data_IF_287326626569
#
_entry.id   IF_287326626569
#
_cell.length_a   1.000
_cell.length_b   1.000
_cell.length_c   1.000
_cell.angle_alpha   90.00
_cell.angle_beta   90.00
_cell.angle_gamma   90.00
#
_symmetry.space_group_name_H-M   'P 1'
#
loop_
_entity.id
_entity.type
_entity.pdbx_description
1 polymer ?
#
# COMPACT_ATOMS: atom_id res chain seq x y z
N UNK A 1 2.59 -8.89 27.41
CA UNK A 1 2.12 -9.01 26.26
C UNK A 1 3.27 -9.55 25.74
N UNK A 2 3.38 -10.72 25.68
CA UNK A 2 4.75 -11.40 25.08
C UNK A 2 4.67 -11.89 23.67
N UNK A 3 6.10 -11.98 23.63
CA UNK A 3 6.79 -12.18 21.91
C UNK A 3 5.83 -13.30 21.20
N UNK A 4 5.30 -12.68 20.40
CA UNK A 4 4.93 -13.65 19.33
C UNK A 4 5.91 -13.28 18.18
N UNK A 5 6.48 -13.97 18.12
CA UNK A 5 7.93 -14.18 16.64
C UNK A 5 8.43 -15.72 16.92
N UNK A 6 8.24 -16.62 16.22
CA UNK A 6 8.67 -17.64 15.00
C UNK A 6 7.63 -18.36 14.61
N UNK A 7 7.98 -18.07 12.77
CA UNK A 7 7.51 -18.74 11.81
C UNK A 7 5.84 -18.93 11.74
N UNK A 8 5.23 -17.77 11.61
CA UNK A 8 4.07 -17.81 10.73
C UNK A 8 3.80 -16.55 10.13
N UNK A 9 3.28 -16.40 9.08
CA UNK A 9 2.88 -15.07 8.26
C UNK A 9 2.35 -14.32 9.39
N UNK A 10 2.93 -13.42 10.39
CA UNK A 10 2.36 -12.49 11.59
C UNK A 10 3.14 -11.33 11.14
N UNK A 11 2.17 -10.19 11.10
CA UNK A 11 3.06 -8.74 10.72
C UNK A 11 3.24 -8.62 12.01
N UNK A 12 4.48 -7.83 12.66
CA UNK A 12 5.21 -7.56 14.04
C UNK A 12 3.99 -6.60 14.57
N UNK A 13 3.86 -6.20 15.70
CA UNK A 13 3.31 -5.39 16.38
C UNK A 13 3.10 -3.68 15.58
N UNK A 14 4.77 -3.77 15.84
CA UNK A 14 4.64 -2.21 14.83
C UNK A 14 4.60 -2.27 13.25
N UNK A 15 4.33 -3.28 12.55
CA UNK A 15 3.72 -3.60 11.41
C UNK A 15 2.45 -3.21 11.38
N UNK A 16 1.55 -4.25 12.18
CA UNK A 16 0.75 -3.95 12.42
C UNK A 16 -0.24 -2.87 12.70
N UNK A 17 0.68 -2.00 13.92
CA UNK A 17 0.37 -0.82 14.08
C UNK A 17 0.06 0.26 12.73
N UNK A 18 1.52 0.00 12.01
CA UNK A 18 1.72 1.23 10.83
C UNK A 18 0.64 0.71 9.73
N UNK A 19 0.36 -0.06 9.50
CA UNK A 19 -0.78 -0.63 8.56
C UNK A 19 -1.86 -0.67 9.07
N UNK A 20 -2.37 -0.53 10.32
CA UNK A 20 -3.63 0.22 10.19
C UNK A 20 -3.89 1.52 10.16
N UNK A 21 -3.06 2.42 10.33
CA UNK A 21 -3.04 4.27 10.34
C UNK A 21 -3.01 4.34 8.85
N UNK A 22 -1.73 3.79 8.15
CA UNK A 22 -1.98 3.91 6.73
C UNK A 22 -2.70 3.75 5.87
N UNK A 23 -3.43 2.58 6.02
CA UNK A 23 -4.25 2.01 5.16
C UNK A 23 -6.07 2.32 6.09
N UNK A 24 -7.00 3.15 5.89
CA UNK A 24 -8.23 3.20 6.91
C UNK A 24 -8.99 1.69 6.12
N UNK A 25 -8.81 1.22 5.10
CA UNK A 25 -9.83 0.09 5.03
C UNK A 25 -9.29 -1.29 4.73
N UNK A 26 -7.80 -0.87 5.88
CA UNK A 26 -7.26 -2.22 6.65
C UNK A 26 -8.12 -2.81 7.58
N UNK A 27 -8.46 -4.24 6.74
CA UNK A 27 -9.47 -5.66 7.87
C UNK A 27 -8.02 -6.21 7.42
N UNK A 28 -8.03 -6.76 8.37
CA UNK A 28 -7.49 -8.44 9.36
C UNK A 28 -8.29 -9.32 8.04
N UNK A 29 -7.37 -10.02 7.33
CA UNK A 29 -7.55 -11.36 6.60
C UNK A 29 -7.37 -12.88 7.12
N UNK A 30 -8.23 -13.66 6.82
CA UNK A 30 -7.32 -15.40 7.20
C UNK A 30 -6.47 -15.23 6.43
N UNK A 31 -5.17 -16.23 7.24
CA UNK A 31 -3.97 -16.31 6.75
C UNK A 31 -4.00 -16.62 5.29
N UNK A 32 -3.40 -16.43 4.29
CA UNK A 32 -3.11 -16.85 2.66
C UNK A 32 -2.32 -18.00 3.30
N UNK A 33 -3.13 -19.06 3.15
CA UNK A 33 -2.94 -20.50 3.10
C UNK A 33 -1.99 -20.72 1.90
N UNK A 34 -0.83 -21.98 1.75
CA UNK A 34 -1.04 -22.61 0.65
C UNK A 34 -2.25 -23.29 0.03
N UNK A 35 -1.65 -23.60 -1.60
CA UNK A 35 -2.77 -24.20 -1.87
C UNK A 35 -3.24 -25.95 -1.03
N UNK A 36 -1.72 -26.62 -0.92
CA UNK A 36 -1.74 -27.59 -0.19
C UNK A 36 -2.18 -27.82 1.15
N UNK A 37 -2.44 -26.56 2.23
CA UNK A 37 -2.78 -26.77 3.45
C UNK A 37 -3.99 -26.12 3.49
N UNK A 38 -4.74 -25.58 2.09
CA UNK A 38 -6.14 -25.49 1.90
C UNK A 38 -7.03 -26.57 1.50
N UNK A 39 -6.19 -27.35 1.20
CA UNK A 39 -6.68 -28.25 0.63
C UNK A 39 -6.67 -29.43 1.53
N UNK A 40 -5.44 -30.23 2.20
CA UNK A 40 -5.49 -30.99 3.41
C UNK A 40 -6.50 -30.21 4.43
N UNK A 41 -6.22 -28.86 4.69
CA UNK A 41 -7.75 -29.01 5.77
C UNK A 41 -8.97 -28.90 5.45
N UNK A 42 -9.26 -28.70 3.92
CA UNK A 42 -10.52 -29.27 3.29
C UNK A 42 -10.71 -30.71 3.21
N UNK A 43 -9.93 -31.39 3.58
CA UNK A 43 -10.25 -32.74 3.27
C UNK A 43 -10.04 -33.12 4.87
N UNK A 44 -9.71 -32.62 5.74
CA UNK A 44 -9.76 -33.02 7.06
C UNK A 44 -10.68 -33.09 7.85
N UNK A 45 -11.47 -31.72 7.37
CA UNK A 45 -12.86 -31.26 8.10
C UNK A 45 -14.20 -31.93 7.09
N UNK A 46 -13.58 -32.60 5.82
CA UNK A 46 -14.84 -33.40 5.41
C UNK A 46 -14.65 -34.75 6.12
N UNK A 47 -13.41 -35.25 6.12
CA UNK A 47 -13.39 -36.64 6.77
C UNK A 47 -13.78 -36.69 8.11
N UNK A 48 -13.50 -35.22 8.95
CA UNK A 48 -13.91 -34.89 10.54
C UNK A 48 -15.74 -35.22 10.56
N UNK A 49 -15.98 -34.45 9.11
CA UNK A 49 -17.86 -34.55 9.96
C UNK A 49 -18.27 -35.51 8.67
N UNK A 50 -17.67 -36.49 7.62
CA UNK A 50 -18.24 -37.58 7.13
C UNK A 50 -18.25 -38.73 8.26
N UNK A 51 -17.13 -38.49 9.22
CA UNK A 51 -17.31 -39.54 10.04
C UNK A 51 -18.18 -39.00 11.08
N UNK A 52 -18.53 -37.88 11.52
CA UNK A 52 -19.56 -37.15 12.30
C UNK A 52 -21.08 -38.18 11.97
N UNK A 53 -21.34 -37.76 11.09
CA UNK A 53 -22.34 -38.19 10.14
C UNK A 53 -22.35 -39.43 10.12
N UNK A 54 -21.63 -40.51 9.86
CA UNK A 54 -21.24 -41.79 9.92
C UNK A 54 -22.24 -42.19 11.51
N UNK A 55 -21.59 -41.72 12.44
CA UNK A 55 -21.84 -41.91 13.96
C UNK A 55 -22.86 -41.24 13.94
N UNK A 56 -23.86 -40.36 13.86
CA UNK A 56 -25.37 -39.69 13.73
C UNK A 56 -26.16 -40.89 13.55
N UNK A 57 -26.14 -41.77 12.27
CA UNK A 57 -26.65 -42.28 11.45
C UNK A 57 -26.44 -44.06 12.68
N UNK A 58 -25.42 -43.98 12.82
CA UNK A 58 -25.67 -45.08 14.37
C UNK A 58 -26.07 -44.65 15.40
N UNK A 59 -26.46 -43.51 15.03
CA UNK A 59 -27.18 -43.56 17.16
C UNK A 59 -26.47 -43.08 18.04
N UNK A 60 -24.95 -42.54 17.82
CA UNK A 60 -24.22 -42.01 18.68
C UNK A 60 -23.85 -40.66 18.73
N UNK A 61 -25.31 -40.16 19.51
CA UNK A 61 -25.32 -38.59 19.54
C UNK A 61 -24.14 -38.47 21.08
N UNK A 62 -24.22 -38.72 21.76
CA UNK A 62 -23.74 -38.60 22.82
C UNK A 62 -22.33 -38.46 22.87
N UNK A 63 -21.37 -38.35 22.24
CA UNK A 63 -19.96 -38.22 22.14
C UNK A 63 -19.62 -37.00 21.21
N UNK A 64 -20.22 -36.56 20.28
CA UNK A 64 -20.16 -35.19 19.28
C UNK A 64 -20.92 -34.71 19.44
N UNK A 65 -22.24 -34.55 19.95
CA UNK A 65 -23.21 -33.44 20.15
C UNK A 65 -22.52 -32.50 21.32
N UNK A 66 -21.95 -33.20 22.34
CA UNK A 66 -21.22 -32.39 23.44
C UNK A 66 -20.23 -31.57 23.49
N UNK A 67 -19.40 -32.27 22.53
CA UNK A 67 -18.20 -31.91 21.97
C UNK A 67 -18.36 -30.66 20.95
N UNK A 68 -18.78 -30.73 20.22
CA UNK A 68 -19.12 -29.73 18.94
C UNK A 68 -20.00 -28.35 19.90
N UNK A 69 -20.85 -28.84 20.75
CA UNK A 69 -21.80 -27.63 21.18
C UNK A 69 -20.69 -26.84 22.43
N UNK A 70 -19.81 -27.57 22.92
CA UNK A 70 -18.61 -26.71 23.86
C UNK A 70 -18.08 -26.11 22.82
N UNK A 71 -17.49 -26.27 21.98
CA UNK A 71 -16.64 -25.43 20.69
C UNK A 71 -17.72 -24.09 20.75
N UNK A 72 -18.63 -24.47 20.15
CA UNK A 72 -19.66 -23.65 19.50
C UNK A 72 -19.74 -22.82 20.59
N UNK A 73 -20.03 -23.16 22.02
CA UNK A 73 -20.17 -22.07 23.40
C UNK A 73 -19.42 -21.10 23.33
N UNK A 74 -17.88 -21.95 23.37
CA UNK A 74 -16.44 -21.02 23.27
C UNK A 74 -16.56 -20.25 22.81
N UNK A 75 -16.48 -20.44 21.53
CA UNK A 75 -16.54 -19.31 19.90
C UNK A 75 -17.61 -17.99 20.37
N UNK A 76 -18.64 -18.71 20.73
CA UNK A 76 -20.15 -17.65 21.13
C UNK A 76 -19.71 -16.52 22.69
N UNK A 77 -19.11 -17.27 23.31
CA UNK A 77 -18.67 -16.52 24.53
C UNK A 77 -17.20 -15.57 24.12
N UNK A 78 -16.75 -15.82 23.20
CA UNK A 78 -15.38 -15.37 22.78
C UNK A 78 -15.98 -13.75 22.16
N UNK A 79 -17.09 -13.71 21.23
CA UNK A 79 -17.65 -13.24 20.84
C UNK A 79 -18.10 -11.68 21.44
N UNK A 80 -18.84 -12.25 22.51
CA UNK A 80 -19.76 -11.27 23.65
C UNK A 80 -18.27 -10.91 24.58
N UNK A 81 -18.81 -9.44 25.13
CA UNK A 81 -18.20 -8.83 26.02
C UNK A 81 -18.15 -9.40 27.35
N UNK A 82 -17.23 -9.42 27.80
CA UNK A 82 -17.24 -10.33 29.22
C UNK A 82 -18.20 -9.40 30.58
N UNK A 83 -18.85 -8.81 30.14
CA UNK A 83 -20.16 -7.79 31.27
C UNK A 83 -21.18 -7.87 30.62
N UNK A 84 -21.64 -8.70 29.22
CA UNK A 84 -22.84 -8.34 28.99
C UNK A 84 -24.01 -9.45 29.47
N UNK A 85 -24.77 -9.39 29.43
CA UNK A 85 -26.12 -9.88 30.27
C UNK A 85 -26.21 -11.31 28.75
N UNK A 86 -25.83 -10.95 28.18
CA UNK A 86 -26.00 -12.19 26.71
C UNK A 86 -24.85 -13.42 27.31
N UNK A 87 -23.80 -13.01 27.60
CA UNK A 87 -22.60 -14.41 28.19
C UNK A 87 -23.35 -14.83 29.28
N UNK A 88 -24.03 -14.40 30.06
CA UNK A 88 -24.65 -15.58 31.37
C UNK A 88 -25.85 -16.15 30.71
N UNK A 89 -26.31 -15.73 30.04
CA UNK A 89 -27.96 -16.33 28.91
C UNK A 89 -27.33 -17.63 28.38
N UNK A 90 -25.50 -17.15 27.62
CA UNK A 90 -25.54 -18.38 26.76
C UNK A 90 -24.47 -19.37 27.95
N UNK A 91 -24.19 -18.96 28.56
CA UNK A 91 -23.69 -20.19 29.90
C UNK A 91 -24.82 -21.02 30.55
N UNK A 92 -26.09 -20.15 30.98
CA UNK A 92 -27.08 -21.09 31.63
C UNK A 92 -27.41 -22.19 30.44
N UNK A 93 -27.39 -21.61 29.26
CA UNK A 93 -28.62 -22.46 28.21
C UNK A 93 -27.47 -23.27 27.75
N UNK A 94 -26.34 -22.71 27.55
CA UNK A 94 -25.67 -24.16 27.01
C UNK A 94 -24.48 -24.46 27.71
N UNK A 95 -25.20 -25.15 28.91
CA UNK A 95 -24.35 -26.20 30.15
C UNK A 95 -23.70 -27.35 29.46
N UNK A 96 -22.71 -27.62 29.00
CA UNK A 96 -22.36 -28.88 29.00
C UNK A 96 -22.50 -30.07 29.67
N UNK A 97 -22.45 -30.24 31.08
CA UNK A 97 -22.58 -31.39 31.51
C UNK A 97 -24.01 -31.03 31.67
N UNK A 98 -24.95 -30.45 31.62
CA UNK A 98 -26.70 -30.87 31.36
C UNK A 98 -26.52 -31.22 29.94
N UNK A 99 -25.82 -30.67 29.21
CA UNK A 99 -26.59 -31.18 27.57
C UNK A 99 -26.12 -32.89 27.54
N UNK A 100 -24.63 -33.14 28.25
CA UNK A 100 -24.15 -34.84 27.99
C UNK A 100 -25.16 -35.52 29.34
N UNK A 101 -25.74 -34.75 29.67
CA UNK A 101 -26.55 -36.04 30.72
C UNK A 101 -28.20 -36.18 29.93
N UNK A 102 -28.16 -34.89 29.17
CA UNK A 102 -30.00 -35.09 28.88
C UNK A 102 -29.45 -35.58 27.07
N UNK A 103 -28.23 -35.49 26.73
CA UNK A 103 -28.16 -36.95 25.56
C UNK A 103 -28.16 -38.38 26.01
N UNK A 104 -27.57 -38.28 26.78
CA UNK A 104 -27.59 -39.91 27.50
C UNK A 104 -28.78 -40.08 27.50
N UNK A 105 -29.79 -39.60 27.84
CA UNK A 105 -30.78 -40.16 28.71
C UNK A 105 -32.10 -40.12 26.95
N UNK A 106 -31.10 -39.43 25.98
CA UNK A 106 -32.02 -39.19 24.48
C UNK A 106 -33.46 -38.46 24.71
N UNK A 107 -33.26 -37.16 25.57
CA UNK A 107 -34.15 -36.15 26.00
C UNK A 107 -33.80 -35.00 24.98
N UNK A 108 -32.91 -34.95 24.42
CA UNK A 108 -32.23 -33.46 24.54
C UNK A 108 -32.77 -33.12 22.77
N UNK A 109 -33.05 -32.21 23.07
CA UNK A 109 -33.82 -31.27 21.70
C UNK A 109 -32.97 -30.26 20.85
N UNK A 110 -31.99 -30.98 20.17
CA UNK A 110 -30.62 -30.31 19.18
C UNK A 110 -31.57 -29.60 18.43
N UNK A 111 -32.70 -29.55 18.25
CA UNK A 111 -33.22 -28.45 17.14
C UNK A 111 -33.64 -27.30 17.75
N UNK A 112 -34.12 -26.90 18.90
CA UNK A 112 -34.60 -26.12 19.93
C UNK A 112 -33.18 -25.53 20.08
N UNK A 113 -31.90 -26.30 20.67
CA UNK A 113 -30.51 -25.33 20.63
C UNK A 113 -30.17 -24.60 19.77
N UNK A 114 -29.93 -25.50 18.27
CA UNK A 114 -29.42 -24.42 17.36
C UNK A 114 -30.21 -23.32 16.72
N UNK A 115 -31.60 -23.22 16.94
CA UNK A 115 -32.83 -22.59 17.04
C UNK A 115 -32.05 -20.76 17.98
N UNK A 116 -31.90 -21.79 19.21
CA UNK A 116 -31.12 -20.52 20.07
C UNK A 116 -29.92 -20.03 19.76
N UNK A 117 -28.89 -20.84 19.33
CA UNK A 117 -27.46 -20.52 18.67
C UNK A 117 -27.48 -19.40 17.33
N UNK A 118 -28.59 -19.92 16.86
CA UNK A 118 -28.59 -19.21 15.24
C UNK A 118 -29.13 -17.64 15.72
N UNK A 119 -30.26 -17.40 16.63
CA UNK A 119 -30.92 -16.20 17.53
C UNK A 119 -29.78 -15.15 17.96
N UNK A 120 -28.81 -16.12 18.82
CA UNK A 120 -27.98 -15.61 19.61
C UNK A 120 -26.72 -14.93 18.48
N UNK A 121 -26.54 -15.34 17.37
CA UNK A 121 -25.63 -15.10 16.44
C UNK A 121 -26.69 -14.05 15.62
N UNK A 122 -27.24 -14.12 15.40
CA UNK A 122 -28.12 -12.59 14.64
C UNK A 122 -28.06 -11.68 15.12
N UNK A 123 -28.37 -11.42 16.86
CA UNK A 123 -28.37 -10.75 17.64
C UNK A 123 -27.09 -10.17 18.22
N UNK A 124 -26.08 -10.66 17.86
CA UNK A 124 -24.57 -10.21 18.00
C UNK A 124 -23.79 -9.84 16.46
N UNK A 125 -24.21 -9.92 15.40
CA UNK A 125 -23.59 -9.72 13.60
C UNK A 125 -24.02 -8.69 13.38
N UNK A 126 -23.24 -8.65 12.72
CA UNK A 126 -23.35 -7.66 11.27
C UNK A 126 -24.80 -7.71 10.60
N UNK A 127 -25.48 -7.11 9.79
CA UNK A 127 -26.72 -7.60 8.91
C UNK A 127 -26.59 -8.00 7.64
N UNK A 128 -25.45 -8.06 6.80
CA UNK A 128 -25.05 -8.44 6.35
C UNK A 128 -24.42 -10.14 6.39
N UNK A 129 -24.72 -10.90 7.19
CA UNK A 129 -24.43 -12.23 7.67
C UNK A 129 -25.69 -12.86 8.25
N UNK A 130 -26.76 -12.24 8.17
CA UNK A 130 -28.08 -12.36 8.69
C UNK A 130 -28.60 -13.60 7.44
N UNK A 131 -28.34 -13.07 6.18
CA UNK A 131 -29.03 -14.36 5.12
C UNK A 131 -28.33 -15.59 5.70
N UNK A 132 -26.95 -15.53 5.15
CA UNK A 132 -26.41 -16.63 5.65
C UNK A 132 -27.04 -17.81 7.11
N UNK A 133 -26.97 -17.39 7.92
CA UNK A 133 -27.70 -17.51 9.61
C UNK A 133 -28.84 -18.32 8.69
N UNK A 134 -29.61 -17.28 7.92
CA UNK A 134 -31.19 -17.75 7.74
C UNK A 134 -30.84 -19.18 6.96
N UNK A 135 -29.66 -19.27 6.02
CA UNK A 135 -30.28 -20.13 5.15
C UNK A 135 -29.50 -21.50 5.84
N UNK A 136 -29.17 -21.66 7.11
CA UNK A 136 -29.08 -22.61 7.97
C UNK A 136 -30.69 -23.48 8.54
N UNK A 137 -31.86 -22.40 8.45
CA UNK A 137 -32.88 -22.93 8.82
C UNK A 137 -33.52 -23.73 7.76
N UNK A 138 -33.05 -23.93 6.76
CA UNK A 138 -33.18 -24.99 5.85
C UNK A 138 -32.35 -26.14 5.95
N UNK A 139 -31.41 -26.37 6.39
CA UNK A 139 -30.71 -27.43 6.19
C UNK A 139 -30.99 -28.50 7.40
N UNK A 140 -31.73 -30.10 6.49
CA UNK A 140 -31.91 -30.95 7.11
C UNK A 140 -30.38 -31.89 7.81
N UNK A 141 -29.48 -31.79 7.50
CA UNK A 141 -28.38 -33.04 8.07
C UNK A 141 -27.36 -31.75 8.96
N UNK A 142 -27.69 -32.45 10.50
CA UNK A 142 -27.29 -32.02 11.69
C UNK A 142 -25.74 -31.63 11.43
N UNK A 143 -24.78 -32.68 10.67
CA UNK A 143 -23.36 -32.72 10.37
C UNK A 143 -22.83 -31.48 9.75
N UNK A 144 -23.86 -31.24 8.84
CA UNK A 144 -23.63 -29.81 7.93
C UNK A 144 -24.15 -28.60 8.62
N UNK A 145 -25.42 -28.72 9.22
CA UNK A 145 -25.93 -27.57 10.34
C UNK A 145 -24.40 -27.25 11.04
N UNK A 146 -24.15 -28.39 11.91
CA UNK A 146 -22.32 -27.53 12.84
C UNK A 146 -21.39 -27.11 12.00
N UNK A 147 -20.83 -27.91 10.86
CA UNK A 147 -19.94 -27.74 9.86
C UNK A 147 -19.99 -25.95 9.49
N UNK A 148 -20.93 -25.72 8.99
CA UNK A 148 -21.69 -24.06 8.62
C UNK A 148 -21.86 -23.31 9.64
N UNK A 149 -22.06 -23.80 10.80
CA UNK A 149 -22.14 -22.46 11.65
C UNK A 149 -20.58 -22.61 12.62
N UNK A 150 -19.70 -23.24 12.76
CA UNK A 150 -18.97 -22.91 12.90
C UNK A 150 -17.68 -22.26 12.02
N UNK A 151 -17.98 -22.53 10.92
CA UNK A 151 -17.87 -21.77 9.65
C UNK A 151 -18.12 -19.88 9.80
N UNK A 152 -19.60 -20.04 10.49
CA UNK A 152 -20.03 -18.86 10.29
C UNK A 152 -19.29 -18.21 11.74
N UNK A 153 -19.12 -18.64 12.46
CA UNK A 153 -18.52 -18.11 13.58
C UNK A 153 -17.10 -17.68 13.72
N UNK A 154 -16.35 -18.78 12.93
CA UNK A 154 -14.86 -18.14 12.43
C UNK A 154 -14.94 -16.66 12.03
N UNK A 155 -15.58 -16.67 11.03
CA UNK A 155 -16.04 -15.20 10.26
C UNK A 155 -16.29 -14.32 10.92
N UNK A 156 -17.57 -15.06 12.26
CA UNK A 156 -17.83 -13.42 13.24
C UNK A 156 -16.71 -12.98 13.79
N UNK A 157 -15.60 -13.90 14.32
CA UNK A 157 -14.43 -13.36 15.49
C UNK A 157 -13.50 -12.46 14.52
N UNK A 158 -13.14 -12.76 13.04
CA UNK A 158 -12.73 -11.81 11.84
C UNK A 158 -13.14 -10.56 12.10
N UNK A 159 -14.75 -10.77 11.95
CA UNK A 159 -15.51 -9.53 11.80
C UNK A 159 -15.36 -8.83 13.16
N UNK A 160 -15.37 -9.05 13.85
CA UNK A 160 -15.09 -8.42 15.31
C UNK A 160 -13.91 -7.99 15.69
N UNK A 161 -12.39 -8.86 15.27
CA UNK A 161 -11.67 -8.38 15.15
C UNK A 161 -11.09 -7.22 14.49
N UNK A 162 -12.13 -7.01 13.14
CA UNK A 162 -11.79 -5.91 12.48
C UNK A 162 -12.37 -4.71 12.50
N UNK A 163 -13.81 -5.16 13.46
CA UNK A 163 -14.34 -3.59 14.46
C UNK A 163 -13.69 -3.38 15.11
N UNK A 164 -12.93 -4.49 16.36
CA UNK A 164 -12.18 -3.41 17.08
C UNK A 164 -10.84 -2.69 16.31
N UNK A 165 -10.55 -3.56 15.39
CA UNK A 165 -9.29 -2.21 15.05
C UNK A 165 -9.73 -1.17 14.20
N UNK A 166 -10.62 -0.79 13.60
CA UNK A 166 -11.64 0.25 13.11
C UNK A 166 -11.77 0.84 14.12
N UNK A 167 -12.41 0.65 15.68
CA UNK A 167 -12.16 1.12 17.06
C UNK A 167 -10.71 1.59 17.32
N UNK A 168 -9.73 0.84 17.49
CA UNK A 168 -8.63 1.32 18.14
C UNK A 168 -8.06 2.40 17.22
N UNK A 169 -8.25 2.21 15.42
CA UNK A 169 -7.69 3.26 14.76
C UNK A 169 -7.68 4.67 15.15
N UNK A 170 -8.53 5.23 15.58
CA UNK A 170 -8.86 6.59 16.19
C UNK A 170 -7.66 6.54 17.56
N UNK A 171 -7.56 5.80 18.51
CA UNK A 171 -6.64 5.84 19.62
C UNK A 171 -5.76 5.73 18.92
N UNK A 172 -5.29 5.06 18.39
CA UNK A 172 -3.90 4.80 17.68
C UNK A 172 -3.35 5.78 16.89
N UNK A 173 -4.28 6.42 16.25
CA UNK A 173 -3.59 7.77 15.48
C UNK A 173 -3.51 8.76 16.38
N UNK A 174 -3.63 8.71 17.19
CA UNK A 174 -3.37 9.78 18.48
C UNK A 174 -1.76 9.33 18.86
N UNK A 175 -1.53 8.53 19.13
CA UNK A 175 -0.62 7.80 19.89
C UNK A 175 0.57 7.11 18.89
N UNK A 176 0.23 6.91 17.32
CA UNK A 176 1.39 6.08 16.67
C UNK A 176 2.22 6.71 16.41
N UNK A 177 1.98 8.05 16.18
CA UNK A 177 3.67 9.01 15.74
C UNK A 177 4.37 8.76 17.10
N UNK A 178 4.15 8.84 18.38
CA UNK A 178 5.55 8.75 19.28
C UNK A 178 5.60 7.30 19.75
N UNK A 179 4.63 6.03 18.97
CA UNK A 179 5.14 4.74 18.90
C UNK A 179 6.24 4.30 18.29
N UNK A 180 5.87 4.80 17.13
CA UNK A 180 7.03 4.36 16.00
C UNK A 180 8.18 5.57 16.21
N UNK A 181 8.22 6.45 16.85
CA UNK A 181 9.43 7.16 17.16
C UNK A 181 9.95 6.66 18.17
N UNK A 182 9.40 6.13 19.16
CA UNK A 182 10.62 5.51 20.44
C UNK A 182 10.74 4.33 19.63
N UNK A 183 10.18 3.46 19.05
CA UNK A 183 10.55 2.06 19.04
C UNK A 183 11.86 2.12 17.37
N UNK A 184 11.76 3.17 16.52
CA UNK A 184 12.87 3.99 15.90
C UNK A 184 13.95 3.76 17.16
N UNK A 185 13.99 4.57 17.83
CA UNK A 185 14.91 5.19 18.85
C UNK A 185 15.85 3.78 19.28
N UNK A 186 14.59 2.94 20.10
CA UNK A 186 15.03 1.52 19.65
C UNK A 186 15.94 0.55 19.51
N UNK A 187 15.61 0.79 17.91
CA UNK A 187 16.09 -0.01 16.96
C UNK A 187 17.77 1.18 16.25
N UNK A 188 17.64 1.94 16.55
CA UNK A 188 18.79 3.03 15.89
C UNK A 188 19.87 2.68 17.67
N UNK A 189 19.62 2.92 19.09
CA UNK A 189 20.05 2.41 20.56
C UNK A 189 20.96 1.11 20.20
N UNK A 190 20.14 0.05 19.86
CA UNK A 190 19.93 -1.45 19.70
C UNK A 190 21.68 -1.72 18.32
N UNK A 191 21.76 -0.73 17.70
CA UNK A 191 22.37 -1.12 16.31
C UNK A 191 21.92 -1.97 15.33
N UNK A 192 20.50 -2.05 15.35
CA UNK A 192 19.54 -2.60 14.23
C UNK A 192 19.42 -2.08 13.05
N UNK A 193 18.97 -0.88 13.10
CA UNK A 193 19.16 -0.08 11.96
C UNK A 193 20.22 1.33 11.92
N UNK A 194 21.29 1.58 11.01
CA UNK A 194 22.01 2.42 10.58
C UNK A 194 21.10 3.73 9.64
N UNK A 195 21.59 5.16 9.70
CA UNK A 195 21.08 5.99 8.80
C UNK A 195 21.76 6.07 7.67
N UNK A 196 22.24 4.81 7.24
CA UNK A 196 23.55 5.35 6.25
C UNK A 196 22.78 4.75 4.77
N UNK A 197 21.78 4.34 4.51
CA UNK A 197 20.82 4.43 3.38
C UNK A 197 19.88 5.73 2.99
N UNK A 198 19.68 6.36 4.19
CA UNK A 198 18.82 7.01 4.43
C UNK A 198 19.31 8.23 4.57
N UNK A 199 20.76 8.26 4.00
CA UNK A 199 21.42 9.45 3.93
C UNK A 199 21.94 9.32 2.36
N UNK A 200 22.31 8.63 2.14
CA UNK A 200 22.72 7.93 0.42
C UNK A 200 21.57 8.26 -0.09
N UNK A 201 20.06 8.35 0.14
CA UNK A 201 19.07 8.69 -0.36
C UNK A 201 18.34 10.00 -0.45
N UNK A 202 18.82 11.02 0.58
CA UNK A 202 18.68 12.20 0.50
C UNK A 202 19.78 13.28 -0.06
N UNK A 203 21.39 12.39 -0.31
CA UNK A 203 22.15 13.24 -0.76
C UNK A 203 22.21 13.57 -2.27
N UNK A 204 21.94 13.19 -2.96
CA UNK A 204 21.43 13.59 -4.60
C UNK A 204 20.85 14.05 -4.73
N UNK A 205 19.42 14.45 -4.00
CA UNK A 205 18.17 15.18 -3.70
C UNK A 205 18.83 16.74 -3.57
N UNK A 206 19.90 16.74 -2.16
CA UNK A 206 20.23 17.89 -1.37
C UNK A 206 21.25 18.57 -2.79
N UNK A 207 22.24 18.09 -3.35
CA UNK A 207 23.26 18.31 -4.50
C UNK A 207 22.14 18.39 -5.64
N UNK A 208 21.21 18.66 -5.92
CA UNK A 208 20.36 18.70 -7.01
C UNK A 208 19.34 20.06 -6.96
N UNK A 209 19.33 20.27 -5.63
CA UNK A 209 18.71 21.31 -4.90
C UNK A 209 19.43 22.60 -4.72
N UNK A 210 20.46 21.92 -4.61
CA UNK A 210 21.82 23.53 -4.28
C UNK A 210 22.58 23.66 -5.50
N UNK A 211 22.44 22.45 -6.81
CA UNK A 211 22.20 23.67 -8.18
C UNK A 211 21.72 24.42 -8.39
N UNK A 212 20.38 24.12 -8.32
CA UNK A 212 18.90 24.78 -8.67
C UNK A 212 19.17 25.99 -8.25
N UNK A 213 19.34 26.17 -6.57
CA UNK A 213 19.32 27.74 -6.13
C UNK A 213 20.90 28.39 -6.30
N UNK A 214 22.11 27.97 -6.82
CA UNK A 214 22.97 28.31 -7.47
C UNK A 214 23.13 28.72 -8.69
N UNK A 215 22.48 28.23 -9.37
CA UNK A 215 21.71 28.75 -10.89
C UNK A 215 20.67 29.92 -10.68
N UNK A 216 19.48 29.98 -10.06
CA UNK A 216 19.05 30.99 -9.39
C UNK A 216 19.64 31.81 -8.79
N UNK A 217 20.80 32.05 -8.12
CA UNK A 217 21.05 33.22 -8.09
C UNK A 217 22.43 33.80 -8.14
N UNK A 218 22.96 34.02 -9.30
CA UNK A 218 24.54 33.83 -10.06
C UNK A 218 24.99 34.64 -9.26
N UNK A 219 24.83 35.91 -8.28
CA UNK A 219 25.57 36.87 -7.66
C UNK A 219 25.58 36.85 -6.22
N UNK A 220 25.12 35.51 -5.66
CA UNK A 220 25.25 35.35 -4.40
C UNK A 220 24.79 36.33 -2.82
N UNK A 221 24.04 37.30 -3.57
CA UNK A 221 23.02 37.86 -2.72
C UNK A 221 22.54 37.37 -1.47
N UNK A 222 22.79 37.00 -0.19
CA UNK A 222 21.98 36.35 0.69
C UNK A 222 21.42 37.34 1.51
N UNK A 223 20.13 37.27 1.87
CA UNK A 223 19.30 38.15 2.75
C UNK A 223 19.92 37.45 4.27
N UNK A 224 19.63 38.20 5.10
CA UNK A 224 20.23 37.79 6.39
C UNK A 224 19.00 36.50 7.37
N UNK A 225 18.10 36.22 6.60
CA UNK A 225 16.92 34.82 7.09
C UNK A 225 17.51 34.17 6.46
N UNK A 226 18.51 34.00 5.19
CA UNK A 226 18.92 32.62 4.38
C UNK A 226 20.20 32.14 4.68
N UNK A 227 20.70 32.90 5.80
CA UNK A 227 22.43 32.79 6.51
C UNK A 227 22.74 31.12 6.71
N UNK A 228 21.52 30.10 7.46
CA UNK A 228 21.27 29.12 7.52
C UNK A 228 21.41 27.91 7.22
N UNK A 229 20.41 28.19 5.96
CA UNK A 229 19.50 26.75 5.17
C UNK A 229 19.75 27.35 3.78
N UNK A 230 20.51 28.09 3.91
CA UNK A 230 20.88 28.48 1.94
C UNK A 230 19.36 28.52 0.81
N UNK A 231 18.51 28.95 1.52
CA UNK A 231 17.20 29.36 1.40
C UNK A 231 16.50 27.67 0.89
N UNK A 232 16.71 26.95 1.03
CA UNK A 232 16.38 25.34 1.06
C UNK A 232 15.21 24.94 2.31
N UNK A 233 13.82 25.06 2.00
CA UNK A 233 13.62 24.49 2.77
C UNK A 233 13.62 23.15 3.28
N UNK A 234 13.84 22.22 4.32
CA UNK A 234 14.28 21.24 4.82
C UNK A 234 12.50 20.17 3.98
N UNK A 235 11.54 21.18 4.33
CA UNK A 235 10.08 19.73 3.59
C UNK A 235 10.18 19.79 1.93
N UNK A 236 10.95 20.23 1.28
CA UNK A 236 10.99 20.41 -0.07
C UNK A 236 12.65 19.63 -0.53
N UNK A 237 13.39 19.33 0.38
CA UNK A 237 13.92 18.37 0.18
C UNK A 237 13.58 16.63 0.44
N UNK A 238 12.55 16.89 1.46
CA UNK A 238 12.18 15.61 1.55
C UNK A 238 10.64 15.27 0.41
N UNK A 239 10.09 16.01 0.23
CA UNK A 239 9.24 15.91 -0.64
C UNK A 239 9.86 15.60 -2.37
N UNK A 240 10.52 15.99 -2.29
CA UNK A 240 11.76 16.06 -3.69
C UNK A 240 12.50 14.70 -3.68
N UNK A 241 13.17 14.25 -2.55
CA UNK A 241 13.63 13.22 -2.51
C UNK A 241 12.43 11.66 -2.67
N UNK A 242 11.23 12.11 -2.01
CA UNK A 242 10.26 10.84 -2.06
C UNK A 242 9.72 10.93 -3.64
N UNK A 243 9.31 11.75 -4.30
CA UNK A 243 8.90 11.70 -5.49
C UNK A 243 10.25 11.29 -6.25
N UNK A 244 11.17 11.88 -6.01
CA UNK A 244 12.45 10.83 -6.85
C UNK A 244 12.61 9.27 -6.59
N UNK A 245 12.18 9.24 -5.57
CA UNK A 245 12.56 7.78 -5.22
C UNK A 245 11.80 6.67 -5.55
N UNK A 246 10.33 7.16 -5.42
CA UNK A 246 9.19 6.92 -6.60
C UNK A 246 8.84 6.48 -7.95
N UNK A 247 9.50 7.23 -8.49
CA UNK A 247 9.67 7.54 -9.76
C UNK A 247 11.19 6.90 -10.26
N UNK A 248 12.40 6.21 -9.60
CA UNK A 248 13.44 6.03 -9.65
C UNK A 248 13.04 4.87 -11.22
N UNK A 249 14.17 4.71 -11.86
CA UNK A 249 14.12 3.19 -13.42
C UNK A 249 14.62 1.87 -12.42
N UNK A 250 15.48 1.92 -11.23
CA UNK A 250 15.51 0.84 -10.51
C UNK A 250 14.31 0.29 -9.39
N UNK A 251 14.34 -1.33 -9.46
CA UNK A 251 13.07 -1.90 -8.98
C UNK A 251 13.57 -1.42 -6.96
N UNK A 252 12.45 -1.44 -6.26
CA UNK A 252 12.66 -0.78 -5.17
C UNK A 252 12.50 -2.21 -4.19
N UNK A 253 13.49 -2.87 -3.86
CA UNK A 253 14.34 -3.90 -2.96
C UNK A 253 14.23 -3.18 -1.55
N UNK A 254 13.80 -4.11 -0.52
CA UNK A 254 14.55 -4.01 0.59
C UNK A 254 15.95 -3.33 0.89
N UNK A 255 16.89 -3.74 0.50
CA UNK A 255 18.27 -3.33 0.18
C UNK A 255 18.54 -1.97 -0.25
N UNK A 256 17.55 -1.39 -1.42
CA UNK A 256 17.56 -0.07 -1.93
C UNK A 256 16.98 1.36 -1.30
N UNK A 257 15.65 0.32 -0.03
CA UNK A 257 15.12 1.37 0.55
C UNK A 257 15.72 2.02 1.29
N UNK A 258 15.25 3.46 1.97
CA UNK A 258 15.45 3.96 2.99
C UNK A 258 15.43 2.86 4.38
N UNK A 259 15.69 2.90 5.57
CA UNK A 259 15.83 2.57 6.74
C UNK A 259 14.35 3.08 7.31
N UNK A 260 13.80 4.09 6.90
CA UNK A 260 12.64 4.94 7.47
C UNK A 260 11.38 4.43 6.52
N UNK A 261 11.67 3.69 5.24
CA UNK A 261 10.76 2.71 4.76
C UNK A 261 10.50 1.36 4.82
N UNK A 262 11.30 0.75 5.57
CA UNK A 262 11.27 -0.41 5.83
C UNK A 262 10.07 -1.78 5.91
N UNK A 263 8.94 -0.49 6.69
CA UNK A 263 7.55 -1.13 6.49
C UNK A 263 6.78 -1.32 5.22
N UNK A 264 7.29 -0.42 4.42
CA UNK A 264 6.40 0.55 3.16
C UNK A 264 6.85 0.12 2.30
N UNK A 265 7.88 -1.03 2.21
CA UNK A 265 8.64 -1.67 0.58
C UNK A 265 7.74 -2.00 -0.49
N UNK A 266 6.82 -3.04 0.13
CA UNK A 266 5.99 -3.60 -1.03
C UNK A 266 4.62 -2.28 -1.41
N UNK A 267 4.42 -1.26 -0.58
CA UNK A 267 3.74 -0.28 -1.16
C UNK A 267 4.32 0.87 -2.02
N UNK A 268 5.14 1.24 -1.63
CA UNK A 268 6.73 1.68 -2.61
C UNK A 268 6.50 1.35 -3.47
N UNK A 269 6.95 -0.12 -3.96
CA UNK A 269 6.87 -0.78 -5.20
C UNK A 269 5.47 -1.03 -5.75
N UNK A 270 4.28 -1.05 -5.24
CA UNK A 270 3.23 -1.03 -5.87
C UNK A 270 3.32 0.48 -6.32
N UNK A 271 3.55 1.56 -5.67
CA UNK A 271 3.40 3.20 -6.35
C UNK A 271 4.48 3.38 -7.37
N UNK A 272 5.68 2.80 -7.49
CA UNK A 272 6.03 2.67 -8.56
C UNK A 272 5.37 1.85 -9.73
N UNK A 273 4.99 0.95 -9.83
CA UNK A 273 4.46 0.14 -10.58
C UNK A 273 2.90 0.84 -11.38
N UNK A 274 2.17 1.41 -10.68
CA UNK A 274 1.31 2.29 -10.60
C UNK A 274 1.58 3.62 -11.70
N UNK A 275 2.64 4.22 -10.98
CA UNK A 275 2.99 5.29 -11.62
C UNK A 275 3.87 5.17 -13.17
N UNK A 276 4.80 4.05 -13.19
CA UNK A 276 4.92 3.87 -14.33
C UNK A 276 4.14 2.99 -15.19
N UNK A 277 2.68 2.39 -14.80
CA UNK A 277 1.66 1.88 -15.71
C UNK A 277 0.93 3.26 -16.27
N UNK A 278 0.75 4.75 -15.37
CA UNK A 278 0.10 5.44 -15.64
C UNK A 278 1.15 6.27 -16.83
N UNK A 279 2.33 6.52 -16.37
CA UNK A 279 3.12 7.38 -17.52
C UNK A 279 3.25 6.44 -18.83
N UNK A 280 3.20 4.92 -18.86
CA UNK A 280 2.49 4.45 -19.97
C UNK A 280 1.58 4.37 -20.76
N UNK A 281 0.07 4.83 -19.95
CA UNK A 281 -0.53 4.69 -21.06
C UNK A 281 -1.44 6.10 -21.42
N UNK A 282 -0.55 6.96 -20.66
CA UNK A 282 -0.46 8.69 -21.17
C UNK A 282 0.30 8.52 -21.97
N UNK A 283 1.57 7.91 -22.41
CA UNK A 283 2.19 7.93 -23.40
C UNK A 283 1.81 7.49 -24.59
N UNK A 284 1.23 6.35 -24.60
CA UNK A 284 0.20 5.59 -25.56
C UNK A 284 -0.97 6.26 -25.95
N UNK A 285 -1.48 7.03 -24.69
CA UNK A 285 -2.89 7.96 -25.31
C UNK A 285 -2.11 9.11 -26.12
N UNK A 286 -1.46 9.75 -25.83
CA UNK A 286 -0.53 10.82 -26.07
C UNK A 286 -0.31 10.37 -27.97
N UNK A 287 0.65 9.15 -28.34
CA UNK A 287 0.91 8.71 -29.45
C UNK A 287 -0.22 8.51 -30.33
N UNK A 288 -1.34 7.67 -29.34
CA UNK A 288 -3.01 7.29 -30.47
C UNK A 288 -3.43 8.49 -30.97
N UNK A 289 -3.34 9.62 -30.44
CA UNK A 289 -4.04 11.13 -29.83
C UNK A 289 -3.40 11.79 -31.21
N UNK A 290 -2.02 11.49 -31.65
CA UNK A 290 -1.06 12.04 -32.20
C UNK A 290 -1.13 11.66 -33.58
N UNK A 291 -1.09 10.13 -34.06
CA UNK A 291 -1.32 9.34 -35.04
C UNK A 291 -3.05 9.85 -35.98
N UNK A 292 -4.15 9.78 -34.61
CA UNK A 292 -5.15 10.38 -35.00
C UNK A 292 -5.54 11.97 -35.84
N UNK A 293 -4.77 12.48 -35.06
CA UNK A 293 -4.44 13.87 -35.48
C UNK A 293 -3.53 14.22 -36.61
N UNK A 294 -2.78 13.37 -37.30
CA UNK A 294 -2.15 13.68 -38.72
C UNK A 294 -3.08 13.24 -39.24
N UNK A 295 -3.77 11.97 -39.65
CA UNK A 295 -5.34 11.50 -40.44
C UNK A 295 -6.27 12.39 -40.72
N UNK A 296 -6.44 13.38 -41.52
CA UNK A 296 -7.23 14.59 -41.90
C UNK A 296 -8.75 14.36 -41.83
N UNK A 297 -8.88 12.85 -41.74
CA UNK A 297 -10.50 12.49 -41.91
C UNK A 297 -10.84 11.23 -40.88
N UNK A 298 -10.50 11.75 -39.65
CA UNK A 298 -11.00 11.07 -38.32
C UNK A 298 -11.61 12.39 -37.39
N UNK A 299 -12.75 12.36 -37.12
CA UNK A 299 -12.92 12.75 -35.64
C UNK A 299 -12.78 12.27 -34.64
N UNK A 300 -11.58 12.96 -33.69
CA UNK A 300 -11.49 12.05 -32.69
C UNK A 300 -12.40 12.06 -31.43
N UNK A 301 -13.05 10.81 -31.53
CA UNK A 301 -14.40 10.36 -30.72
C UNK A 301 -13.74 10.21 -29.03
N UNK A 302 -14.19 11.45 -28.42
CA UNK A 302 -14.01 11.55 -26.89
C UNK A 302 -14.28 10.65 -26.00
N UNK A 303 -15.65 10.19 -26.57
CA UNK A 303 -16.55 8.74 -25.95
C UNK A 303 -15.78 7.41 -25.75
N UNK A 304 -14.55 7.36 -26.96
CA UNK A 304 -14.20 5.56 -26.86
C UNK A 304 -12.78 5.85 -26.12
N UNK A 305 -12.27 6.89 -25.90
CA UNK A 305 -11.09 6.97 -25.37
C UNK A 305 -11.01 6.50 -23.70
N UNK A 306 -11.77 6.86 -23.21
CA UNK A 306 -12.01 6.39 -21.85
C UNK A 306 -12.15 4.58 -21.69
N UNK A 307 -12.35 4.19 -22.97
CA UNK A 307 -12.55 2.79 -22.97
C UNK A 307 -11.49 2.25 -23.36
N UNK A 308 -10.28 2.90 -24.21
CA UNK A 308 -9.26 2.41 -24.42
C UNK A 308 -8.20 2.23 -23.26
N UNK A 309 -8.25 3.86 -22.56
CA UNK A 309 -7.77 4.36 -21.40
C UNK A 309 -7.44 2.90 -20.14
N UNK A 310 -8.93 2.25 -20.30
CA UNK A 310 -9.24 0.78 -19.24
C UNK A 310 -8.71 -0.21 -19.71
N UNK A 311 -8.71 -0.27 -21.43
CA UNK A 311 -8.31 -1.51 -21.73
C UNK A 311 -6.93 -1.91 -21.47
N UNK A 312 -6.28 -0.72 -21.89
CA UNK A 312 -4.85 -0.21 -21.34
C UNK A 312 -4.03 -0.73 -20.43
N UNK A 313 -5.06 -0.07 -19.70
CA UNK A 313 -4.82 -0.50 -17.93
C UNK A 313 -4.87 -2.13 -17.29
N UNK A 314 -5.90 -2.23 -18.00
CA UNK A 314 -6.06 -4.03 -17.89
C UNK A 314 -4.82 -4.68 -18.13
N UNK A 315 -4.58 -4.43 -19.54
CA UNK A 315 -3.67 -5.29 -20.38
C UNK A 315 -2.43 -5.20 -19.55
N UNK A 316 -1.99 -3.82 -18.92
CA UNK A 316 -0.90 -3.77 -18.39
C UNK A 316 -0.73 -4.08 -16.75
N UNK A 317 -1.98 -4.86 -16.78
CA UNK A 317 -2.03 -5.45 -15.25
C UNK A 317 -1.64 -6.77 -15.08
N UNK A 318 -2.21 -7.44 -16.39
CA UNK A 318 -1.72 -8.66 -16.77
C UNK A 318 -0.43 -9.43 -17.34
N UNK A 319 -0.23 -10.15 -16.55
CA UNK A 319 1.37 -10.53 -16.66
C UNK A 319 1.99 -11.36 -18.01
N UNK A 320 1.15 -11.95 -18.72
CA UNK A 320 0.95 -12.52 -20.52
C UNK A 320 1.04 -11.19 -21.30
N UNK A 321 1.29 -9.90 -20.77
CA UNK A 321 1.43 -8.96 -22.05
C UNK A 321 2.15 -8.57 -22.78
N UNK A 322 1.74 -8.93 -24.16
CA UNK A 322 3.04 -8.74 -24.89
C UNK A 322 2.72 -7.28 -25.90
N UNK A 323 4.12 -6.87 -26.22
CA UNK A 323 4.23 -5.74 -27.11
C UNK A 323 2.34 -5.90 -28.02
N UNK A 324 2.52 -6.97 -28.78
CA UNK A 324 1.67 -7.13 -29.94
C UNK A 324 0.52 -6.64 -29.03
N UNK A 325 -0.47 -7.14 -28.09
CA UNK A 325 -1.59 -6.98 -27.38
C UNK A 325 -1.84 -5.68 -27.63
N UNK A 326 -0.72 -4.39 -26.94
CA UNK A 326 -1.13 -3.64 -26.53
C UNK A 326 -0.82 -2.94 -28.27
N UNK A 327 0.13 -2.88 -29.10
CA UNK A 327 -0.06 -2.59 -30.77
C UNK A 327 -1.38 -2.73 -31.01
N UNK A 328 -2.14 -4.16 -31.14
CA UNK A 328 -3.57 -4.40 -31.87
C UNK A 328 -4.34 -3.22 -31.23
N UNK A 329 -4.45 -3.41 -30.17
CA UNK A 329 -5.74 -2.55 -29.56
C UNK A 329 -5.86 -1.60 -29.96
N UNK A 330 -4.38 -0.67 -30.09
CA UNK A 330 -4.12 0.84 -30.46
C UNK A 330 -4.56 0.54 -31.88
N UNK A 331 -3.82 0.18 -33.07
CA UNK A 331 -4.65 0.21 -34.42
C UNK A 331 -6.18 -0.66 -34.48
N UNK A 332 -6.68 -1.14 -33.20
CA UNK A 332 -7.87 -1.38 -33.47
C UNK A 332 -9.25 -0.25 -33.19
N UNK A 333 -8.46 0.76 -32.51
CA UNK A 333 -8.85 1.93 -31.64
C UNK A 333 -8.87 2.95 -33.24
N UNK A 334 -7.75 2.71 -34.12
CA UNK A 334 -7.15 3.85 -35.00
C UNK A 334 -8.03 3.39 -36.69
N UNK A 335 -8.64 4.43 -37.43
CA UNK A 335 -9.04 3.91 -38.77
C UNK A 335 -8.91 2.51 -39.86
N UNK A 336 -9.55 1.56 -39.94
CA UNK A 336 -8.93 0.89 -40.84
C UNK A 336 -8.11 1.18 -41.91
N UNK A 337 -7.92 2.27 -42.57
CA UNK A 337 -7.15 2.99 -43.19
C UNK A 337 -5.54 2.99 -43.10
N UNK A 338 -5.00 2.73 -42.43
CA UNK A 338 -3.71 3.04 -42.06
C UNK A 338 -2.68 2.19 -43.12
N UNK A 339 -1.62 3.02 -43.26
CA UNK A 339 -0.44 2.66 -44.06
C UNK A 339 0.64 1.67 -43.26
N UNK A 340 0.82 0.37 -43.91
CA UNK A 340 1.37 -0.44 -42.96
C UNK A 340 3.33 -0.05 -42.30
N UNK A 341 3.38 1.77 -43.40
CA UNK A 341 4.27 2.19 -42.60
C UNK A 341 3.94 2.52 -41.12
N UNK A 342 2.96 3.53 -40.84
CA UNK A 342 2.45 4.06 -40.17
C UNK A 342 2.30 2.90 -38.73
N UNK A 343 1.74 1.53 -38.94
CA UNK A 343 1.38 0.35 -38.49
C UNK A 343 3.19 -0.41 -37.29
N UNK A 344 3.99 -0.29 -38.36
CA UNK A 344 5.30 -0.15 -37.93
C UNK A 344 6.38 0.74 -37.09
N UNK A 345 5.31 1.86 -37.49
CA UNK A 345 6.12 3.14 -36.37
C UNK A 345 5.27 2.93 -35.32
N UNK A 346 3.89 2.95 -35.17
CA UNK A 346 3.13 2.87 -33.98
C UNK A 346 4.03 1.35 -33.26
N UNK A 347 4.23 0.32 -33.79
CA UNK A 347 4.94 -0.65 -33.05
C UNK A 347 6.52 -0.83 -32.26
N UNK A 348 7.04 0.16 -33.48
CA UNK A 348 8.19 0.72 -32.86
C UNK A 348 8.30 2.04 -31.95
N UNK A 349 6.97 2.67 -31.63
CA UNK A 349 7.23 3.56 -30.62
C UNK A 349 6.76 2.73 -29.26
N UNK A 350 5.44 2.24 -29.39
CA UNK A 350 5.19 1.04 -28.18
C UNK A 350 6.22 0.54 -27.80
N UNK A 351 6.98 -0.16 -28.45
CA UNK A 351 8.27 -0.96 -28.04
C UNK A 351 9.24 0.23 -27.05
N UNK A 352 9.61 1.29 -27.63
CA UNK A 352 10.39 2.47 -27.26
C UNK A 352 10.01 3.06 -25.93
N UNK A 353 8.64 3.06 -26.03
CA UNK A 353 7.90 3.38 -24.91
C UNK A 353 7.68 2.83 -23.50
N UNK A 354 7.94 1.55 -24.01
CA UNK A 354 8.18 0.26 -22.69
C UNK A 354 9.59 -0.07 -22.21
N UNK A 355 10.27 -0.07 -23.16
CA UNK A 355 11.43 0.53 -22.90
C UNK A 355 12.05 1.23 -22.14
N UNK A 356 10.97 2.17 -21.84
CA UNK A 356 11.34 3.58 -20.95
C UNK A 356 12.75 4.19 -21.54
N UNK A 357 13.16 4.16 -22.87
CA UNK A 357 14.21 4.84 -23.55
C UNK A 357 13.80 6.33 -24.36
N UNK A 358 12.43 5.82 -24.00
CA UNK A 358 11.99 7.22 -25.12
C UNK A 358 11.80 8.52 -24.40
N UNK A 359 12.28 9.65 -25.14
CA UNK A 359 12.08 11.10 -24.54
C UNK A 359 10.53 11.34 -24.13
N UNK A 360 9.41 10.69 -24.51
CA UNK A 360 8.18 11.64 -24.28
C UNK A 360 7.85 10.38 -23.27
N UNK A 361 8.60 9.37 -23.07
CA UNK A 361 8.37 8.66 -21.18
C UNK A 361 9.19 9.34 -20.74
N UNK A 362 10.13 10.07 -20.54
CA UNK A 362 11.16 10.88 -19.60
C UNK A 362 10.19 11.88 -19.48
N UNK A 363 9.46 12.89 -20.35
CA UNK A 363 8.81 14.21 -20.09
C UNK A 363 7.64 13.65 -19.57
N UNK A 364 6.80 12.83 -20.01
CA UNK A 364 5.97 12.64 -19.49
C UNK A 364 5.67 12.08 -17.78
N UNK A 365 6.68 11.16 -17.78
CA UNK A 365 7.15 10.82 -16.18
C UNK A 365 7.68 12.45 -15.25
N UNK A 366 8.50 13.13 -15.95
CA UNK A 366 8.65 14.48 -15.40
C UNK A 366 7.44 15.15 -14.83
N UNK A 367 6.97 15.67 -15.46
CA UNK A 367 5.36 16.06 -15.37
C UNK A 367 4.53 15.22 -14.97
N UNK A 368 4.71 14.26 -14.64
CA UNK A 368 3.87 13.43 -13.55
C UNK A 368 4.17 13.73 -12.39
N UNK A 369 5.90 13.34 -12.10
CA UNK A 369 6.50 13.85 -10.83
C UNK A 369 5.68 15.66 -10.33
N UNK A 370 5.80 16.33 -10.91
CA UNK A 370 5.69 17.94 -10.97
C UNK A 370 4.99 17.81 -10.06
N UNK A 371 3.44 16.91 -10.77
CA UNK A 371 2.01 17.39 -10.33
C UNK A 371 1.78 16.72 -9.04
N UNK A 372 2.84 15.27 -8.63
CA UNK A 372 2.35 15.26 -7.82
C UNK A 372 3.42 15.23 -6.45
N UNK A 373 4.77 15.68 -6.72
CA UNK A 373 5.20 17.14 -6.11
C UNK A 373 4.59 18.37 -5.44
N UNK A 374 3.74 18.64 -6.90
CA UNK A 374 2.83 20.10 -6.48
C UNK A 374 1.72 19.79 -5.29
N UNK A 375 1.15 18.42 -5.20
CA UNK A 375 0.23 18.13 -4.23
C UNK A 375 0.51 17.67 -3.31
N UNK A 376 1.71 17.27 -3.15
CA UNK A 376 2.48 16.99 -1.93
C UNK A 376 2.86 18.42 -0.61
N UNK A 377 3.07 19.66 -1.66
CA UNK A 377 3.75 20.86 -1.08
C UNK A 377 2.23 21.58 -0.81
N UNK A 378 1.83 21.49 -1.33
CA UNK A 378 -0.04 22.20 -1.29
C UNK A 378 -1.06 21.87 -0.94
N UNK A 379 -1.20 20.30 -0.77
CA UNK A 379 -1.94 19.30 -0.44
C UNK A 379 -3.68 19.60 -1.05
N UNK A 380 -3.57 20.00 -2.07
CA UNK A 380 -4.25 20.15 -3.21
C UNK A 380 -3.58 19.61 -4.21
N UNK A 381 -4.64 18.72 -5.03
CA UNK A 381 -4.42 18.33 -6.34
C UNK A 381 -4.30 19.35 -7.51
N UNK A 382 -3.96 19.57 -8.29
CA UNK A 382 -3.96 20.31 -9.69
C UNK A 382 -5.20 20.43 -10.39
N UNK A 383 -5.66 21.79 -10.70
CA UNK A 383 -7.14 22.13 -11.75
C UNK A 383 -6.47 21.55 -13.24
N UNK A 384 -7.58 20.78 -13.69
CA UNK A 384 -7.54 20.54 -14.80
C UNK A 384 -7.37 21.08 -15.69
N UNK A 385 -7.07 22.61 -15.67
CA UNK A 385 -6.58 23.28 -16.83
C UNK A 385 -4.87 23.04 -17.07
N UNK A 386 -4.16 22.97 -15.69
CA UNK A 386 -2.55 22.65 -15.66
C UNK A 386 -2.66 21.16 -16.01
N UNK A 387 -3.57 20.14 -15.60
CA UNK A 387 -3.46 18.84 -16.43
C UNK A 387 -3.51 18.78 -17.83
N UNK A 388 -4.18 19.71 -18.52
CA UNK A 388 -5.18 19.71 -20.06
C UNK A 388 -3.12 20.18 -20.56
N UNK A 389 -2.47 21.14 -19.77
CA UNK A 389 -1.13 21.47 -20.52
C UNK A 389 -0.15 20.70 -20.21
N UNK A 390 -0.09 19.85 -18.96
CA UNK A 390 0.97 18.44 -19.31
C UNK A 390 0.95 17.48 -19.99
N UNK A 391 -0.72 17.45 -21.16
CA UNK A 391 -1.42 16.41 -21.40
C UNK A 391 -1.65 15.18 -20.71
N UNK A 392 -1.90 15.23 -19.20
CA UNK A 392 -1.88 14.42 -18.58
C UNK A 392 -3.73 14.11 -17.50
N UNK A 393 -4.46 15.06 -18.83
CA UNK A 393 -5.62 14.98 -18.45
C UNK A 393 -6.55 14.14 -18.60
N UNK A 394 -6.29 13.01 -19.41
CA UNK A 394 -7.17 11.33 -19.20
C UNK A 394 -6.82 10.36 -18.35
N UNK A 395 -5.55 11.04 -18.05
CA UNK A 395 -4.94 9.88 -16.65
C UNK A 395 -5.49 10.22 -15.07
N UNK A 396 -5.74 11.75 -15.36
CA UNK A 396 -6.11 12.33 -14.09
C UNK A 396 -6.55 11.82 -13.36
N UNK A 397 -7.56 11.04 -12.78
CA UNK A 397 -7.98 10.14 -11.98
C UNK A 397 -7.49 9.75 -11.29
N UNK A 398 -6.49 8.48 -11.96
CA UNK A 398 -5.49 7.50 -11.40
C UNK A 398 -4.29 8.38 -10.83
N UNK A 399 -3.86 9.02 -11.58
CA UNK A 399 -2.99 10.03 -11.20
C UNK A 399 -3.49 10.55 -9.70
N UNK A 400 -4.97 11.34 -9.59
CA UNK A 400 -5.34 11.87 -8.53
C UNK A 400 -5.07 10.70 -6.94
N UNK A 401 -5.64 9.86 -7.38
CA UNK A 401 -5.57 8.59 -6.65
C UNK A 401 -4.23 8.07 -6.03
N UNK A 402 -3.32 7.55 -7.12
CA UNK A 402 -2.29 7.21 -6.55
C UNK A 402 -1.47 8.30 -5.70
N UNK A 403 -1.45 10.24 -6.14
CA UNK A 403 -1.06 10.84 -5.40
C UNK A 403 -1.00 11.25 -4.01
N UNK A 404 -2.84 10.74 -4.18
CA UNK A 404 -3.38 10.92 -2.59
C UNK A 404 -2.68 9.91 -1.91
N UNK A 405 -2.79 8.60 -2.34
CA UNK A 405 -1.78 7.34 -1.42
C UNK A 405 -0.48 7.99 -1.09
N UNK A 406 0.34 8.90 -2.12
CA UNK A 406 1.78 8.73 -1.63
C UNK A 406 1.69 9.92 -0.57
N UNK A 407 0.59 11.17 -0.86
CA UNK A 407 0.21 12.12 0.17
C UNK A 407 0.41 11.51 1.72
N UNK A 408 -0.60 10.58 1.90
CA UNK A 408 -1.04 10.00 2.86
C UNK A 408 0.69 9.87 3.75
N UNK A 409 0.74 8.57 2.73
CA UNK A 409 2.06 8.03 3.29
C UNK A 409 3.42 8.97 3.45
N UNK A 410 3.68 9.74 2.61
CA UNK A 410 4.77 11.21 2.58
C UNK A 410 4.50 11.87 4.08
N UNK A 411 3.41 12.06 3.89
CA UNK A 411 3.32 13.06 5.53
C UNK A 411 3.53 12.25 6.63
N UNK A 412 2.52 11.09 6.26
CA UNK A 412 2.99 10.19 7.86
C UNK A 412 4.03 9.69 8.31
N UNK A 413 5.21 9.51 7.25
CA UNK A 413 6.60 9.01 7.34
C UNK A 413 7.59 10.65 7.89
N UNK A 414 7.11 11.87 6.64
CA UNK A 414 7.31 12.97 7.48
C UNK A 414 6.98 13.13 8.91
N UNK A 415 6.12 13.38 9.20
CA UNK A 415 5.67 13.39 10.61
C UNK A 415 6.56 12.64 12.08
N UNK A 416 6.44 10.94 11.59
CA UNK A 416 7.41 10.50 12.29
C UNK A 416 8.63 10.70 12.55
N UNK A 417 9.50 10.85 11.08
CA UNK A 417 10.80 11.04 11.05
C UNK A 417 11.51 12.13 11.08
N UNK A 418 10.54 13.11 11.05
CA UNK A 418 11.05 14.92 10.61
C UNK A 418 12.47 14.90 11.04
N UNK A 419 12.59 14.74 12.55
CA UNK A 419 14.02 15.00 13.48
C UNK A 419 15.40 14.48 12.86
N UNK A 420 15.28 12.91 12.88
CA UNK A 420 16.39 12.56 11.76
C UNK A 420 16.69 13.04 10.47
N UNK A 421 15.62 13.45 9.91
CA UNK A 421 15.78 13.49 8.59
C UNK A 421 16.62 15.19 9.23
N UNK A 422 15.91 16.16 9.26
CA UNK A 422 16.27 17.23 9.38
C UNK A 422 18.05 17.36 9.91
N UNK A 423 18.23 16.61 10.80
CA UNK A 423 19.41 16.40 11.70
C UNK A 423 20.39 15.75 10.09
N UNK A 424 20.14 15.12 9.89
CA UNK A 424 21.13 14.37 7.96
C UNK A 424 21.42 15.61 7.79
N UNK A 425 19.97 16.37 7.23
CA UNK A 425 20.42 17.30 6.23
C UNK A 425 21.20 18.17 6.76
N UNK A 426 20.87 18.91 7.87
CA UNK A 426 21.83 19.90 8.92
C UNK A 426 23.34 19.22 9.05
N UNK A 427 23.85 18.22 9.13
CA UNK A 427 24.91 17.48 9.00
C UNK A 427 25.72 17.36 7.54
N UNK A 428 24.53 17.23 6.33
CA UNK A 428 25.16 17.24 5.04
C UNK A 428 25.36 18.81 4.91
N UNK A 429 24.82 19.57 4.88
CA UNK A 429 24.57 21.03 4.52
C UNK A 429 26.27 21.72 5.35
N UNK A 430 26.12 21.24 6.48
CA UNK A 430 27.24 21.75 7.32
C UNK A 430 28.83 21.06 6.56
N UNK A 431 28.71 20.12 6.34
CA UNK A 431 30.00 18.98 5.52
C UNK A 431 29.87 19.88 4.23
N UNK A 432 29.18 20.11 3.44
CA UNK A 432 29.09 20.69 2.04
C UNK A 432 29.90 22.09 2.70
N UNK A 433 29.28 23.13 3.72
CA UNK A 433 29.58 24.28 3.59
C UNK A 433 31.24 24.34 4.64
N UNK A 434 31.92 23.69 5.07
CA UNK A 434 33.42 23.36 4.99
C UNK A 434 34.10 22.90 3.94
N UNK A 435 33.43 21.74 3.04
CA UNK A 435 34.19 21.61 1.82
C UNK A 435 34.48 22.63 0.94
N UNK A 436 33.58 23.65 0.77
CA UNK A 436 33.28 24.80 0.02
C UNK A 436 34.26 25.76 0.66
N UNK A 437 34.24 26.11 1.85
CA UNK A 437 35.23 26.95 2.46
C UNK A 437 36.59 26.66 2.02
N UNK A 438 36.90 25.58 2.64
CA UNK A 438 37.89 24.21 1.96
C UNK A 438 38.45 24.81 0.37
N UNK A 439 37.56 24.64 -0.18
CA UNK A 439 37.93 24.91 -1.83
C UNK A 439 38.19 26.32 -2.01
N UNK A 440 37.50 27.13 -2.18
CA UNK A 440 37.06 28.72 -1.81
C UNK A 440 38.59 29.43 -1.30
N UNK A 441 39.38 28.88 -0.27
CA UNK A 441 40.73 29.26 0.35
C UNK A 441 42.18 28.44 -0.45
N UNK A 442 41.65 27.34 -0.75
CA UNK A 442 42.51 26.63 -1.97
C UNK A 442 42.39 27.49 -3.08
N UNK A 443 41.51 27.94 -3.76
CA UNK A 443 41.53 28.85 -4.94
C UNK A 443 42.18 30.05 -4.84
N UNK A 444 41.97 30.72 -3.35
CA UNK A 444 41.95 32.24 -2.80
C UNK A 444 43.82 31.58 -2.52
N UNK A 445 44.72 30.73 -2.09
CA UNK A 445 45.88 31.07 -2.44
C UNK A 445 46.75 29.82 -3.60
N UNK A 446 45.79 29.66 -4.44
CA UNK A 446 46.15 29.33 -5.48
C UNK A 446 46.73 30.86 -6.18
N UNK A 447 45.62 31.87 -6.21
CA UNK A 447 45.60 33.13 -7.09
C UNK A 447 46.88 34.12 -6.73
N UNK A 448 46.34 34.06 -5.22
CA UNK A 448 47.52 35.00 -4.44
C UNK A 448 48.86 34.46 -4.77
N UNK A 449 49.28 33.16 -4.89
CA UNK A 449 50.97 32.52 -5.35
C UNK A 449 51.05 32.98 -7.21
N UNK A 450 49.63 32.96 -7.62
CA UNK A 450 49.93 33.53 -9.02
C UNK A 450 50.20 34.98 -8.97
N UNK A 451 50.06 35.83 -8.03
CA UNK A 451 50.28 36.97 -8.21
C UNK A 451 51.33 37.98 -7.12
N UNK A 452 51.80 36.90 -6.46
CA UNK A 452 52.99 36.68 -5.92
C UNK A 452 53.97 36.14 -7.25
N UNK A 453 54.08 35.41 -7.56
CA UNK A 453 55.15 34.79 -8.93
C UNK A 453 54.97 35.82 -10.11
N UNK A 454 54.13 36.43 -10.39
CA UNK A 454 54.15 37.94 -11.34
C UNK A 454 54.81 38.75 -10.54
N UNK A 455 54.69 39.26 -9.48
CA UNK A 455 55.35 40.50 -8.86
C UNK A 455 56.95 40.19 -8.69
N UNK A 456 57.48 39.07 -8.61
CA UNK A 456 58.81 38.61 -8.82
C UNK A 456 59.38 38.80 -10.05
N UNK A 457 58.40 38.45 -11.30
CA UNK A 457 59.07 38.75 -12.95
C UNK A 457 59.59 40.06 -13.36
N UNK A 458 58.73 41.27 -12.43
CA UNK A 458 59.01 42.70 -12.33
C UNK A 458 60.08 42.97 -11.83
N UNK A 459 60.32 42.28 -11.22
CA UNK A 459 61.71 43.25 -10.09
C UNK A 459 62.93 42.54 -11.00
#
# INVERSE_FOLDING_TARGET
>A
MQSLGHDGVGLTNEQLAHEIIIDPEFELQPPKRTELEERVRSMATKAFFDSARADFEKGKYDVWIPNLLSDIKQRLVDLVPPTSPLQSSINEILDVDLIKQQTKVGVYNIRNCIVYITNTMLQICAPVRDEQIQELKGVKDLAEIFKRLLEILDQMRLDLANYRVKAFRSYLKEHAVDYERRKFDQALKSNRLSLDRTKAWLTPTIDSLLRTVAERNPENVYLPQHKHNHGIKFDQVYNEALVSFIFQQSIIDKNSCPETFLLDVERLWNFQNEGQAITIVAALLMLTKNVASSQANFSFDDDNLPKLKDTLFVLLLDGDTTIDNLTAEILNYLPSSLSPETQSLVKSMVSKTLSQSDKVFSILSRRIQSVVKQHLQTGQFLKKETLAQYGVLTVARELEQLSKKICVLGRYNREVYASWYDTVIKEYLNETREANKKKRQATKRKLNMKMVGEKRKDQ
#
